data_IF_142086625698
#
_entry.id   IF_142086625698
#
_cell.length_a   1.000
_cell.length_b   1.000
_cell.length_c   1.000
_cell.angle_alpha   90.00
_cell.angle_beta   90.00
_cell.angle_gamma   90.00
#
_symmetry.space_group_name_H-M   'P 1'
#
loop_
_entity.id
_entity.type
_entity.pdbx_description
1 polymer ?
#
# COMPACT_ATOMS: atom_id res chain seq x y z
N UNK A 1 -36.19 10.08 35.36
CA UNK A 1 -36.29 11.28 35.55
C UNK A 1 -35.05 12.01 35.08
N UNK A 2 -35.20 13.35 33.89
CA UNK A 2 -34.52 13.88 33.29
C UNK A 2 -33.68 14.92 33.54
N UNK A 3 -33.25 16.25 33.32
CA UNK A 3 -32.27 16.45 31.84
C UNK A 3 -30.87 17.13 31.90
N UNK A 4 -29.86 16.75 30.43
CA UNK A 4 -29.05 17.83 30.59
C UNK A 4 -27.88 18.76 31.33
N UNK A 5 -26.59 18.59 30.75
CA UNK A 5 -25.08 19.00 30.85
C UNK A 5 -24.30 17.92 31.51
N UNK A 6 -23.19 17.91 30.45
CA UNK A 6 -22.16 18.98 30.15
C UNK A 6 -21.33 18.02 29.25
N UNK A 7 -20.99 18.61 28.24
CA UNK A 7 -19.51 18.80 27.81
C UNK A 7 -19.01 17.56 26.46
N UNK A 8 -19.46 18.13 25.21
CA UNK A 8 -19.55 17.09 24.13
C UNK A 8 -17.95 16.46 24.20
N UNK A 9 -18.37 15.25 23.82
CA UNK A 9 -16.97 14.57 23.18
C UNK A 9 -17.45 14.51 21.30
N UNK A 10 -16.48 15.41 20.34
CA UNK A 10 -16.67 15.33 18.96
C UNK A 10 -15.56 14.24 18.66
N UNK A 11 -17.09 13.38 18.64
CA UNK A 11 -17.05 11.67 18.05
C UNK A 11 -16.79 12.07 16.20
N UNK A 12 -15.45 12.23 15.82
CA UNK A 12 -15.31 12.14 14.56
C UNK A 12 -15.84 10.66 13.75
N UNK A 13 -17.16 10.95 13.31
CA UNK A 13 -17.84 9.76 12.43
C UNK A 13 -17.94 9.91 11.21
N UNK A 14 -16.62 10.44 10.79
CA UNK A 14 -16.42 10.48 9.10
C UNK A 14 -15.79 9.94 8.02
N UNK A 15 -14.93 8.70 8.50
CA UNK A 15 -14.16 7.89 7.83
C UNK A 15 -14.68 6.31 7.32
N UNK A 16 -15.90 6.36 8.25
CA UNK A 16 -15.76 4.61 8.50
C UNK A 16 -16.96 4.48 7.26
N UNK A 17 -17.58 5.13 6.99
CA UNK A 17 -18.77 4.85 5.80
C UNK A 17 -18.18 4.56 4.16
N UNK A 18 -17.05 4.84 3.81
CA UNK A 18 -16.43 5.15 2.78
C UNK A 18 -15.94 3.95 2.35
N UNK A 19 -15.63 3.00 3.32
CA UNK A 19 -15.02 1.48 3.13
C UNK A 19 -16.31 0.28 3.21
N UNK A 20 -17.84 0.73 3.42
CA UNK A 20 -18.79 0.19 3.01
C UNK A 20 -18.72 -0.10 1.54
N UNK A 21 -18.69 0.54 1.27
CA UNK A 21 -19.31 1.10 -0.50
C UNK A 21 -18.88 0.17 -1.79
N UNK A 22 -17.57 -0.02 -1.62
CA UNK A 22 -16.41 -1.00 -2.14
C UNK A 22 -16.88 -2.62 -1.91
N UNK A 23 -17.16 -2.94 -1.19
CA UNK A 23 -18.17 -4.35 -1.24
C UNK A 23 -19.16 -4.93 -1.32
N UNK A 24 -19.47 -4.67 -2.77
CA UNK A 24 -21.13 -4.96 -3.17
C UNK A 24 -20.65 -5.72 -3.90
N UNK A 25 -20.54 -7.19 -3.08
CA UNK A 25 -20.40 -8.31 -4.29
C UNK A 25 -20.75 -9.37 -2.75
N UNK A 26 -22.94 -9.02 -2.81
CA UNK A 26 -23.52 -9.72 -1.54
C UNK A 26 -23.42 -11.41 -1.66
N UNK A 27 -22.08 -12.00 -1.42
CA UNK A 27 -21.96 -13.25 -0.56
C UNK A 27 -22.36 -13.16 0.62
N UNK A 28 -23.42 -13.41 1.24
CA UNK A 28 -23.79 -14.42 2.35
C UNK A 28 -22.91 -15.09 3.24
N UNK A 29 -21.35 -14.33 3.72
CA UNK A 29 -20.54 -15.17 4.76
C UNK A 29 -21.31 -15.07 6.04
N UNK A 30 -21.90 -16.31 5.96
CA UNK A 30 -22.94 -16.85 7.70
C UNK A 30 -21.31 -16.68 8.42
N UNK A 31 -20.21 -16.97 7.99
CA UNK A 31 -19.08 -17.02 9.26
C UNK A 31 -18.69 -16.11 9.89
N UNK A 32 -18.81 -16.16 11.18
CA UNK A 32 -18.89 -15.50 12.42
C UNK A 32 -17.29 -15.05 12.57
N UNK A 33 -16.44 -14.17 11.69
CA UNK A 33 -15.01 -13.92 11.94
C UNK A 33 -15.13 -13.43 13.67
N UNK A 34 -14.18 -14.13 14.10
CA UNK A 34 -13.86 -14.23 15.85
C UNK A 34 -12.53 -13.61 15.28
N UNK A 35 -12.69 -12.28 16.06
CA UNK A 35 -11.23 -11.77 16.15
C UNK A 35 -10.35 -12.19 17.35
N UNK A 36 -9.29 -12.19 16.65
CA UNK A 36 -8.35 -12.96 17.35
C UNK A 36 -7.17 -11.62 18.05
N UNK A 37 -6.35 -11.67 19.12
CA UNK A 37 -5.69 -10.52 19.30
C UNK A 37 -5.00 -10.52 18.28
N UNK A 38 -3.75 -10.66 17.68
CA UNK A 38 -3.60 -11.00 16.43
C UNK A 38 -3.80 -9.85 15.07
N UNK A 39 -5.47 -10.15 15.12
CA UNK A 39 -5.66 -9.34 13.66
C UNK A 39 -6.32 -8.06 14.64
N UNK A 40 -6.60 -8.34 15.91
CA UNK A 40 -6.96 -6.52 16.50
C UNK A 40 -5.77 -5.80 16.61
N UNK A 41 -4.38 -6.21 16.56
CA UNK A 41 -2.79 -5.57 16.66
C UNK A 41 -2.67 -5.35 15.48
N UNK A 42 -3.17 -6.06 14.53
CA UNK A 42 -2.74 -5.43 12.35
C UNK A 42 -3.82 -4.30 12.27
N UNK A 43 -4.61 -4.88 12.69
CA UNK A 43 -5.80 -3.42 12.08
C UNK A 43 -5.23 -2.39 12.81
N UNK A 44 -5.31 -2.20 14.26
CA UNK A 44 -4.99 -1.00 14.53
C UNK A 44 -3.54 -0.54 13.94
N UNK A 45 -2.42 -0.83 13.88
CA UNK A 45 -1.71 -0.80 13.49
C UNK A 45 -1.42 -0.26 11.66
N UNK A 46 -2.49 -0.48 11.12
CA UNK A 46 -3.14 -0.28 10.17
C UNK A 46 -4.19 0.75 10.03
N UNK A 47 -4.78 1.61 10.94
CA UNK A 47 -5.04 2.49 10.98
C UNK A 47 -4.77 3.82 11.89
N UNK A 48 -3.36 3.94 12.49
CA UNK A 48 -2.51 4.11 12.95
C UNK A 48 -1.51 4.46 11.62
N UNK A 49 -1.00 3.78 10.69
CA UNK A 49 -0.66 3.56 9.45
C UNK A 49 -1.06 4.36 8.36
N UNK A 50 -2.41 4.39 8.42
CA UNK A 50 -3.10 5.13 7.67
C UNK A 50 -3.63 6.71 7.89
N UNK A 51 -3.51 6.52 9.32
CA UNK A 51 -3.64 8.10 9.98
C UNK A 51 -2.41 8.90 9.55
N UNK A 52 -1.44 8.17 9.98
CA UNK A 52 0.09 8.81 9.67
C UNK A 52 0.48 9.10 8.33
N UNK A 53 -0.36 8.37 7.44
CA UNK A 53 0.63 8.54 5.91
C UNK A 53 0.35 9.71 5.07
N UNK A 54 1.28 10.32 4.78
CA UNK A 54 1.74 11.68 3.91
C UNK A 54 0.77 11.51 2.50
N UNK A 55 0.56 12.74 2.79
CA UNK A 55 -0.17 13.29 1.28
C UNK A 55 0.53 12.40 -0.01
N UNK A 56 -0.54 11.86 -0.62
CA UNK A 56 0.02 10.87 -2.16
C UNK A 56 -0.01 11.98 -2.87
N UNK A 57 0.94 12.47 -3.76
CA UNK A 57 1.11 13.44 -5.21
C UNK A 57 0.75 12.69 -6.14
N UNK A 58 -0.45 13.60 -6.61
CA UNK A 58 -0.98 13.51 -8.04
C UNK A 58 0.10 13.28 -9.18
N UNK A 59 0.26 12.13 -9.82
CA UNK A 59 1.48 11.81 -11.22
C UNK A 59 1.37 13.23 -11.53
N UNK A 60 2.74 13.01 -11.76
CA UNK A 60 2.56 14.40 -13.02
C UNK A 60 3.82 13.48 -14.08
N UNK A 61 3.05 13.53 -15.20
CA UNK A 61 3.69 12.92 -16.58
C UNK A 61 4.73 13.55 -17.06
N UNK A 62 5.46 15.07 -16.45
CA UNK A 62 6.09 15.69 -17.37
C UNK A 62 7.33 15.39 -16.62
N UNK A 63 7.48 14.91 -15.10
CA UNK A 63 8.98 14.44 -14.21
C UNK A 63 8.71 12.67 -14.57
N UNK A 64 10.03 12.51 -14.22
CA UNK A 64 10.07 10.74 -14.49
C UNK A 64 10.28 10.34 -12.85
N UNK A 65 9.41 9.29 -13.28
CA UNK A 65 8.72 8.39 -12.25
C UNK A 65 10.20 7.61 -11.50
N UNK A 66 10.20 7.41 -9.99
CA UNK A 66 11.06 7.03 -9.66
C UNK A 66 10.22 5.16 -8.56
N UNK A 67 10.81 4.30 -8.76
CA UNK A 67 10.05 2.93 -8.54
C UNK A 67 10.98 2.48 -7.37
N UNK A 68 11.00 2.24 -6.18
CA UNK A 68 11.58 1.75 -5.41
C UNK A 68 11.22 0.28 -4.95
N UNK A 69 11.76 -0.74 -4.87
CA UNK A 69 11.36 -2.00 -5.01
C UNK A 69 12.60 -2.40 -3.46
N UNK A 70 11.88 -3.25 -2.67
CA UNK A 70 12.19 -4.27 -1.52
C UNK A 70 11.34 -5.31 -1.57
N UNK A 71 12.50 -6.63 -1.34
CA UNK A 71 11.59 -7.78 -1.32
C UNK A 71 12.41 -8.03 0.61
N UNK A 72 11.21 -8.84 1.35
CA UNK A 72 11.43 -9.33 2.34
C UNK A 72 10.52 -10.65 2.70
N UNK A 73 11.18 -11.89 3.12
CA UNK A 73 10.05 -12.93 3.46
C UNK A 73 8.78 -13.68 2.61
N UNK A 74 9.29 -12.99 1.22
CA UNK A 74 8.57 -13.34 0.34
C UNK A 74 7.48 -12.86 -0.05
N UNK A 75 7.40 -10.91 0.51
CA UNK A 75 6.44 -10.53 0.23
C UNK A 75 7.01 -9.15 -0.27
N UNK A 76 6.44 -8.68 -1.73
CA UNK A 76 6.93 -7.55 -2.12
C UNK A 76 6.90 -6.52 -1.80
N UNK A 77 7.27 -4.84 -1.21
CA UNK A 77 6.96 -3.66 -1.24
C UNK A 77 7.20 -2.81 -2.22
N UNK A 78 6.67 -1.91 -2.77
CA UNK A 78 7.38 -0.20 -3.51
C UNK A 78 6.64 0.58 -3.00
N UNK A 79 7.56 1.60 -3.39
CA UNK A 79 6.74 3.19 -3.86
C UNK A 79 7.48 3.53 -4.58
N UNK A 80 6.41 4.35 -5.33
CA UNK A 80 6.83 5.20 -6.76
C UNK A 80 6.64 6.86 -6.63
N UNK A 81 7.83 7.32 -6.91
CA UNK A 81 7.94 8.71 -6.04
C UNK A 81 8.26 9.54 -7.65
N UNK A 82 7.80 10.89 -7.30
CA UNK A 82 8.36 11.77 -8.40
C UNK A 82 9.47 12.91 -7.69
N UNK A 83 10.10 14.05 -8.19
CA UNK A 83 11.03 14.80 -7.36
C UNK A 83 9.49 16.05 -7.55
N UNK A 84 9.12 16.48 -6.46
CA UNK A 84 8.71 17.97 -6.40
C UNK A 84 9.07 18.82 -4.71
N UNK A 85 8.93 19.75 -5.53
CA UNK A 85 10.01 21.06 -4.46
C UNK A 85 10.68 20.84 -3.74
N UNK A 86 11.94 20.21 -4.71
CA UNK A 86 13.29 20.05 -4.11
C UNK A 86 13.20 18.68 -3.17
N UNK A 87 12.33 18.13 -3.15
CA UNK A 87 12.52 16.22 -2.38
C UNK A 87 11.64 15.35 -3.04
N UNK A 88 11.52 14.32 -2.95
CA UNK A 88 10.67 13.26 -3.31
C UNK A 88 9.32 13.23 -2.84
N UNK A 89 8.10 12.95 -3.85
CA UNK A 89 6.72 13.09 -3.10
C UNK A 89 6.61 11.74 -3.54
N UNK A 90 5.88 10.81 -2.58
CA UNK A 90 5.09 9.67 -3.10
C UNK A 90 4.05 9.76 -3.51
N UNK A 91 3.34 8.83 -4.58
CA UNK A 91 2.70 8.51 -5.96
C UNK A 91 1.59 8.17 -5.62
N UNK A 92 2.36 6.18 -4.98
CA UNK A 92 1.92 5.46 -4.82
C UNK A 92 2.68 4.37 -4.10
N UNK A 93 1.93 3.61 -3.30
CA UNK A 93 2.31 2.12 -2.34
C UNK A 93 1.85 1.38 -2.76
N UNK A 94 2.90 0.30 -2.94
CA UNK A 94 2.45 -0.87 -3.57
C UNK A 94 2.97 -1.76 -2.36
N UNK A 95 2.14 -3.04 -2.21
CA UNK A 95 2.55 -4.39 -1.37
C UNK A 95 1.62 -5.56 -1.95
N UNK A 96 2.44 -6.38 -2.01
CA UNK A 96 1.93 -7.81 -2.84
C UNK A 96 2.94 -9.42 -2.37
N UNK A 97 2.13 -10.22 -2.08
CA UNK A 97 3.05 -11.48 -1.77
C UNK A 97 3.11 -11.96 -2.90
N UNK A 98 4.26 -12.63 -3.10
CA UNK A 98 4.87 -13.21 -3.91
C UNK A 98 4.29 -14.66 -4.02
N UNK A 99 4.04 -15.47 -5.09
CA UNK A 99 3.80 -16.43 -5.31
C UNK A 99 4.37 -17.86 -4.78
N UNK A 100 3.77 -19.16 -4.83
CA UNK A 100 4.57 -19.70 -3.77
C UNK A 100 5.63 -20.42 -4.59
N UNK A 101 5.89 -20.20 -6.06
CA UNK A 101 7.06 -20.79 -7.24
C UNK A 101 8.10 -19.15 -6.96
N UNK A 102 8.01 -17.81 -6.98
CA UNK A 102 9.16 -17.17 -6.07
C UNK A 102 9.37 -16.56 -5.34
N UNK A 103 8.80 -17.05 -4.42
CA UNK A 103 8.89 -17.75 -2.58
C UNK A 103 10.16 -18.66 -2.24
N UNK A 104 10.05 -19.79 -3.58
CA UNK A 104 11.13 -21.19 -3.41
C UNK A 104 12.37 -20.18 -3.81
N UNK A 105 12.44 -19.10 -4.40
CA UNK A 105 13.30 -18.75 -5.18
C UNK A 105 14.79 -18.11 -4.09
N UNK A 106 15.60 -18.31 -4.68
CA UNK A 106 16.96 -17.46 -3.88
C UNK A 106 16.82 -15.99 -3.56
N UNK A 107 17.16 -15.22 -2.35
CA UNK A 107 17.04 -14.22 -2.30
C UNK A 107 16.70 -13.36 -3.60
N UNK A 108 18.23 -13.11 -4.56
CA UNK A 108 18.53 -12.16 -5.87
C UNK A 108 17.13 -12.51 -6.61
N UNK A 109 16.88 -14.12 -6.74
CA UNK A 109 15.78 -14.01 -7.93
C UNK A 109 14.68 -13.93 -7.35
N UNK A 110 14.19 -13.78 -6.19
CA UNK A 110 13.03 -13.33 -5.32
C UNK A 110 13.12 -11.71 -5.65
N UNK A 111 14.21 -11.02 -5.14
CA UNK A 111 14.10 -9.71 -5.73
C UNK A 111 14.29 -8.67 -7.20
N UNK A 112 14.28 -9.90 -8.08
CA UNK A 112 14.25 -9.93 -9.62
C UNK A 112 12.46 -9.96 -10.19
N UNK A 113 11.98 -11.10 -9.39
CA UNK A 113 10.85 -11.67 -9.16
C UNK A 113 9.65 -10.13 -9.02
N UNK A 114 10.24 -9.82 -7.46
CA UNK A 114 9.92 -8.71 -6.84
C UNK A 114 9.38 -7.53 -7.65
N UNK A 115 10.60 -7.23 -8.67
CA UNK A 115 10.85 -6.19 -9.30
C UNK A 115 9.96 -5.97 -10.53
N UNK A 116 9.53 -6.86 -11.29
CA UNK A 116 9.53 -7.55 -12.25
C UNK A 116 7.48 -7.24 -11.75
N UNK A 117 7.13 -7.82 -10.88
CA UNK A 117 5.37 -7.71 -10.58
C UNK A 117 5.20 -5.75 -9.94
N UNK A 118 6.29 -5.43 -9.39
CA UNK A 118 6.25 -4.19 -8.77
C UNK A 118 5.87 -2.93 -10.20
N UNK A 119 7.03 -3.72 -11.09
CA UNK A 119 7.03 -2.74 -12.68
C UNK A 119 5.41 -2.85 -12.88
N UNK A 120 5.02 -3.94 -13.23
CA UNK A 120 3.72 -4.31 -14.19
C UNK A 120 2.54 -4.07 -13.48
N UNK A 121 2.79 -3.35 -11.73
CA UNK A 121 1.47 -2.82 -11.16
C UNK A 121 1.88 -0.85 -11.21
N UNK A 122 3.13 -0.51 -11.03
CA UNK A 122 3.25 1.03 -11.56
C UNK A 122 3.28 1.38 -12.94
N UNK A 123 3.28 0.35 -14.12
CA UNK A 123 2.86 0.36 -15.28
C UNK A 123 1.26 1.55 -15.49
N UNK A 124 0.41 0.64 -14.74
CA UNK A 124 -0.96 1.28 -14.59
C UNK A 124 -1.31 2.89 -14.39
N UNK A 125 -0.65 3.14 -13.13
CA UNK A 125 -0.04 4.63 -13.30
C UNK A 125 1.29 5.58 -14.29
N UNK A 126 2.17 4.52 -14.05
CA UNK A 126 3.20 5.51 -15.35
C UNK A 126 2.73 5.82 -16.72
N UNK A 127 1.93 4.52 -16.71
CA UNK A 127 1.25 4.78 -18.76
C UNK A 127 2.11 4.38 -19.62
N UNK A 128 3.29 4.03 -19.54
CA UNK A 128 4.44 4.05 -20.64
C UNK A 128 5.39 4.90 -20.44
N UNK A 129 5.79 6.08 -19.75
CA UNK A 129 6.39 6.99 -19.15
C UNK A 129 7.90 6.46 -18.51
N UNK A 130 8.49 7.27 -18.77
CA UNK A 130 10.26 6.61 -18.41
C UNK A 130 10.24 6.76 -17.30
N UNK A 131 10.44 5.73 -16.26
CA UNK A 131 10.90 4.81 -14.67
C UNK A 131 12.03 4.46 -14.62
N UNK A 132 12.33 4.93 -13.51
CA UNK A 132 13.88 4.04 -13.43
C UNK A 132 13.60 3.55 -12.01
N UNK A 133 13.76 2.57 -12.08
CA UNK A 133 14.11 1.14 -10.83
C UNK A 133 14.98 1.57 -9.64
N UNK A 134 14.76 1.71 -8.60
CA UNK A 134 15.52 1.35 -7.32
C UNK A 134 15.39 0.18 -6.97
N UNK A 135 16.51 -0.51 -6.39
CA UNK A 135 16.39 -2.29 -5.95
C UNK A 135 17.54 -1.95 -4.80
N UNK A 136 17.12 -2.74 -3.41
CA UNK A 136 18.45 -2.94 -2.08
C UNK A 136 19.29 -3.98 -2.46
N UNK A 137 18.94 -4.85 -3.86
CA UNK A 137 20.30 -5.20 -4.24
C UNK A 137 20.24 -5.11 -6.45
N UNK A 138 21.71 -4.81 -6.13
CA UNK A 138 22.32 -4.40 -7.48
C UNK A 138 21.10 -5.84 -8.14
N UNK A 139 20.07 -5.62 -9.10
CA UNK A 139 20.20 -6.55 -10.15
C UNK A 139 20.17 -6.36 -11.54
N UNK A 140 21.27 -6.52 -12.23
CA UNK A 140 21.78 -6.58 -13.60
C UNK A 140 20.27 -7.10 -14.38
N UNK A 141 19.80 -6.40 -14.91
CA UNK A 141 18.47 -6.01 -16.01
C UNK A 141 19.46 -6.26 -17.40
N UNK A 142 19.96 -7.23 -18.05
CA UNK A 142 21.00 -7.41 -19.71
C UNK A 142 19.40 -6.66 -20.38
#
# INVERSE_FOLDING_TARGET
WLPWASSGFLTAPRMTKTLRASFTHEQAMTHRLTWTTAMNCAYSALLSSLQSAPALGLPNYALPFHLWVSESGGTAAAVLAQPHGGGLRPCAYYSKTLDVTARGLPSCLRAVAACALMVQDAEKIVLGHDLTLHTSHQVLLY
#
